data_IF_005999336117
#
_entry.id   IF_005999336117
#
_cell.length_a   1.000
_cell.length_b   1.000
_cell.length_c   1.000
_cell.angle_alpha   90.00
_cell.angle_beta   90.00
_cell.angle_gamma   90.00
#
_symmetry.space_group_name_H-M   'P 1'
#
loop_
_entity.id
_entity.type
_entity.pdbx_description
1 polymer ?
#
# COMPACT_ATOMS: atom_id res chain seq x y z
N UNK A 1 5.38 -10.91 20.25
CA UNK A 1 7.14 -11.18 19.59
C UNK A 1 7.13 -11.19 18.60
N UNK A 2 6.27 -11.75 17.41
CA UNK A 2 6.68 -11.39 15.69
C UNK A 2 6.58 -9.97 15.47
N UNK A 3 5.25 -9.31 16.02
CA UNK A 3 4.97 -8.46 15.45
C UNK A 3 6.11 -7.43 15.86
N UNK A 4 6.24 -7.37 17.11
CA UNK A 4 7.23 -6.14 17.46
C UNK A 4 8.71 -6.49 17.22
N UNK A 5 9.20 -7.90 16.60
CA UNK A 5 10.78 -7.86 15.23
C UNK A 5 10.05 -7.72 14.26
N UNK A 6 9.19 -7.36 13.31
CA UNK A 6 8.53 -6.80 12.47
C UNK A 6 8.67 -5.40 12.53
N UNK A 7 7.71 -4.90 13.64
CA UNK A 7 7.65 -2.60 13.55
C UNK A 7 9.32 -2.77 14.09
N UNK A 8 10.07 -3.55 14.68
CA UNK A 8 11.71 -3.25 15.12
C UNK A 8 12.75 -2.99 13.87
N UNK A 9 12.18 -4.18 13.01
CA UNK A 9 13.08 -4.30 11.57
C UNK A 9 12.80 -2.65 10.41
N UNK A 10 11.66 -2.49 10.99
CA UNK A 10 10.56 -1.16 9.99
C UNK A 10 11.50 -0.15 10.59
N UNK A 11 11.39 0.12 11.92
CA UNK A 11 11.85 1.67 12.87
C UNK A 11 13.19 1.33 12.54
N UNK A 12 13.81 0.46 12.56
CA UNK A 12 15.68 0.12 12.70
C UNK A 12 15.78 1.25 11.26
N UNK A 13 15.39 0.30 9.93
CA UNK A 13 15.48 0.77 8.83
C UNK A 13 15.39 2.05 8.38
N UNK A 14 14.21 2.73 8.91
CA UNK A 14 14.18 4.16 8.96
C UNK A 14 14.69 5.43 9.70
N UNK A 15 15.09 4.47 10.98
CA UNK A 15 15.94 5.52 11.92
C UNK A 15 17.59 5.54 11.43
N UNK A 16 17.56 4.22 10.44
CA UNK A 16 19.32 4.31 9.37
C UNK A 16 19.65 5.20 8.18
N UNK A 17 18.18 5.43 7.82
CA UNK A 17 17.73 6.34 6.79
C UNK A 17 18.15 7.41 6.71
N UNK A 18 17.19 7.91 7.69
CA UNK A 18 17.10 9.49 8.73
C UNK A 18 18.24 9.81 9.19
N UNK A 19 19.19 8.76 9.87
CA UNK A 19 20.92 9.83 10.52
C UNK A 19 21.80 9.27 9.34
N UNK A 20 21.39 8.75 8.39
CA UNK A 20 22.49 8.50 7.43
C UNK A 20 22.63 9.58 6.48
N UNK A 21 21.65 10.26 5.94
CA UNK A 21 20.89 11.46 5.08
C UNK A 21 21.39 12.69 5.64
N UNK A 22 20.94 12.75 7.08
CA UNK A 22 21.16 13.87 7.76
C UNK A 22 19.69 14.49 8.31
N UNK A 23 18.98 13.73 7.21
CA UNK A 23 17.21 14.18 7.10
C UNK A 23 16.79 14.01 8.94
N UNK A 24 16.26 15.08 9.63
CA UNK A 24 15.56 15.50 10.77
C UNK A 24 14.17 15.20 10.38
N UNK A 25 13.71 15.32 9.16
CA UNK A 25 12.12 15.61 8.84
C UNK A 25 11.51 14.67 7.50
N UNK A 26 10.36 13.87 8.16
CA UNK A 26 9.40 13.31 7.25
C UNK A 26 8.09 13.04 6.60
N UNK A 27 8.16 13.46 5.66
CA UNK A 27 6.52 13.88 4.56
C UNK A 27 5.83 12.37 4.46
N UNK A 28 4.81 12.15 5.00
CA UNK A 28 4.24 10.92 4.41
C UNK A 28 1.93 11.79 4.11
N UNK A 29 2.42 10.78 3.28
CA UNK A 29 0.44 11.03 2.82
C UNK A 29 -0.09 10.05 4.06
N UNK A 30 -1.31 10.80 4.27
CA UNK A 30 -2.45 10.11 5.35
C UNK A 30 -3.92 9.84 4.51
N UNK A 31 -4.09 9.54 4.20
CA UNK A 31 -5.36 8.64 3.25
C UNK A 31 -6.69 8.08 4.26
N UNK A 32 -5.69 8.08 5.67
CA UNK A 32 -7.04 7.38 6.12
C UNK A 32 -6.95 5.31 6.13
N UNK A 33 -6.33 4.85 5.31
CA UNK A 33 -6.23 3.50 5.26
C UNK A 33 -5.28 3.23 5.77
N UNK A 34 -4.95 1.67 5.87
CA UNK A 34 -4.44 0.54 6.89
C UNK A 34 -2.66 1.52 6.34
N UNK A 35 -2.62 1.09 5.25
CA UNK A 35 -0.97 1.34 4.80
C UNK A 35 0.02 2.40 5.45
N UNK A 36 -0.98 4.02 5.06
CA UNK A 36 -0.74 4.84 5.63
C UNK A 36 -0.44 5.09 7.07
N UNK A 37 -1.34 4.25 7.73
CA UNK A 37 -1.48 4.24 8.84
C UNK A 37 -0.10 3.48 9.80
N UNK A 38 0.12 2.68 9.10
CA UNK A 38 1.18 1.62 9.36
C UNK A 38 2.65 2.62 9.32
N UNK A 39 2.28 2.88 8.26
CA UNK A 39 3.59 3.81 7.64
C UNK A 39 3.90 5.18 8.51
N UNK A 40 2.84 5.48 9.33
CA UNK A 40 2.42 6.88 9.97
C UNK A 40 3.16 6.06 11.56
N UNK A 41 2.54 5.61 11.89
CA UNK A 41 2.98 4.44 13.66
C UNK A 41 4.01 4.42 13.55
N UNK A 42 4.63 3.53 12.12
CA UNK A 42 6.34 3.35 12.52
C UNK A 42 7.29 4.62 12.67
N UNK A 43 6.80 5.33 11.44
CA UNK A 43 7.57 7.49 11.44
C UNK A 43 7.54 7.22 12.95
N UNK A 44 6.18 7.61 13.43
CA UNK A 44 6.34 8.16 15.12
C UNK A 44 7.34 7.34 15.87
N UNK A 45 7.24 5.73 15.73
CA UNK A 45 8.34 4.80 17.02
C UNK A 45 9.59 5.21 16.29
N UNK A 46 9.83 5.73 15.51
CA UNK A 46 11.28 6.27 14.80
C UNK A 46 12.23 7.39 15.41
N UNK A 47 10.90 8.84 15.11
CA UNK A 47 11.63 9.54 16.35
C UNK A 47 11.26 9.29 17.46
N UNK A 48 10.60 8.62 18.01
CA UNK A 48 10.88 8.31 19.97
C UNK A 48 11.89 7.59 20.22
N UNK A 49 12.29 6.16 18.75
CA UNK A 49 13.63 6.02 19.41
C UNK A 49 14.75 6.56 18.74
N UNK A 50 14.87 7.80 17.98
CA UNK A 50 16.34 8.58 17.76
C UNK A 50 15.98 9.45 19.14
N UNK A 51 14.88 10.25 19.77
CA UNK A 51 14.86 11.21 20.84
C UNK A 51 14.48 12.70 19.66
N UNK A 52 13.97 12.17 18.91
CA UNK A 52 13.79 13.46 18.19
C UNK A 52 12.21 13.63 18.33
N UNK A 53 11.49 15.16 17.80
CA UNK A 53 10.44 15.25 17.86
C UNK A 53 9.64 15.04 17.34
N UNK A 54 8.43 14.12 17.42
CA UNK A 54 7.10 13.92 16.69
C UNK A 54 6.74 15.13 15.68
N UNK A 55 6.64 16.36 15.66
CA UNK A 55 6.76 17.18 14.64
C UNK A 55 7.60 17.44 13.66
N UNK A 56 8.66 16.60 13.61
CA UNK A 56 9.33 16.78 12.65
C UNK A 56 8.46 15.59 11.43
N UNK A 57 7.63 14.76 11.52
CA UNK A 57 6.75 14.32 10.90
C UNK A 57 5.78 15.17 10.37
N UNK A 58 5.35 15.45 8.93
CA UNK A 58 4.17 16.27 8.57
C UNK A 58 3.87 14.95 7.66
N UNK A 59 2.56 14.98 8.32
CA UNK A 59 1.33 14.51 8.02
C UNK A 59 0.40 15.11 7.19
N UNK A 60 0.36 14.70 5.96
CA UNK A 60 -0.42 15.48 4.65
C UNK A 60 -2.25 14.59 4.27
N UNK A 61 -2.64 14.87 4.85
CA UNK A 61 -4.22 14.91 3.83
C UNK A 61 -4.38 15.24 3.03
N UNK A 62 -4.85 14.51 1.66
CA UNK A 62 -5.38 15.15 0.47
C UNK A 62 -6.42 14.68 0.07
N UNK A 63 -7.64 15.46 0.40
CA UNK A 63 -8.87 15.29 -0.21
C UNK A 63 -8.81 15.24 -1.88
N UNK A 64 -9.37 14.36 -2.99
CA UNK A 64 -10.35 14.61 -3.72
C UNK A 64 -11.43 13.96 -4.10
N UNK A 65 -12.11 13.45 -5.35
CA UNK A 65 -12.98 13.69 -5.54
C UNK A 65 -13.73 12.44 -4.56
N UNK A 66 -13.11 11.46 -4.36
CA UNK A 66 -13.70 10.32 -3.72
C UNK A 66 -13.35 10.20 -1.71
N UNK A 67 -12.64 11.10 -1.70
CA UNK A 67 -12.62 10.99 0.04
C UNK A 67 -13.85 11.68 0.50
N UNK A 68 -13.79 10.23 1.33
CA UNK A 68 -15.12 9.95 2.77
C UNK A 68 -14.98 10.85 3.90
N UNK A 69 -15.84 11.27 4.21
CA UNK A 69 -16.08 11.81 5.67
C UNK A 69 -15.43 11.40 6.50
N UNK A 70 -15.70 10.14 6.69
CA UNK A 70 -15.09 8.84 7.62
C UNK A 70 -13.94 8.35 7.66
N UNK A 71 -13.11 8.42 6.63
CA UNK A 71 -11.36 8.27 5.86
C UNK A 71 -10.47 9.45 6.89
N UNK A 72 -11.29 10.63 5.80
CA UNK A 72 -10.74 12.28 6.36
C UNK A 72 -10.56 12.11 7.79
N UNK A 73 -12.07 11.83 8.45
CA UNK A 73 -11.90 12.63 10.16
C UNK A 73 -10.70 11.53 10.97
N UNK A 74 -10.69 10.15 10.57
CA UNK A 74 -9.48 8.94 10.92
C UNK A 74 -8.40 9.46 10.44
N UNK A 75 -7.91 9.75 9.39
CA UNK A 75 -6.76 10.66 9.11
C UNK A 75 -6.30 11.96 9.94
N UNK A 76 -6.92 12.77 9.85
CA UNK A 76 -6.81 14.19 11.07
C UNK A 76 -6.52 13.75 12.36
N UNK A 77 -7.83 13.14 13.25
CA UNK A 77 -6.92 12.54 14.50
C UNK A 77 -6.38 11.99 14.78
N UNK A 78 -6.11 10.80 13.78
CA UNK A 78 -5.19 9.90 14.28
C UNK A 78 -4.03 11.20 14.16
N UNK A 79 -3.51 11.92 13.26
CA UNK A 79 -2.26 12.19 12.83
C UNK A 79 -2.51 13.28 13.87
N UNK A 80 -3.49 14.30 14.97
CA UNK A 80 -3.55 14.92 15.99
C UNK A 80 -3.05 13.93 17.06
N UNK A 81 -3.87 12.60 17.54
CA UNK A 81 -3.70 12.07 18.93
C UNK A 81 -2.12 11.31 18.47
N UNK A 82 -1.33 11.32 17.52
CA UNK A 82 -0.06 10.80 17.85
C UNK A 82 1.01 12.08 17.53
N UNK A 83 0.43 13.33 17.52
CA UNK A 83 1.53 14.48 17.92
C UNK A 83 2.07 15.14 16.68
N UNK A 84 1.78 14.42 15.70
CA UNK A 84 2.56 14.91 14.58
C UNK A 84 1.98 16.43 13.83
N UNK A 85 3.32 17.11 13.12
CA UNK A 85 2.18 18.35 12.34
C UNK A 85 1.61 18.27 10.99
N UNK A 86 0.63 18.08 11.06
CA UNK A 86 -0.60 18.18 10.63
C UNK A 86 -0.72 19.19 9.09
N UNK A 87 -0.92 18.70 7.71
CA UNK A 87 -1.14 19.93 6.34
C UNK A 87 -2.77 19.22 6.15
N UNK A 88 -3.36 19.42 5.60
CA UNK A 88 -4.67 19.36 4.95
C UNK A 88 -4.26 20.45 3.38
N UNK A 89 -4.16 19.66 2.56
CA UNK A 89 -4.23 19.84 0.75
C UNK A 89 -4.93 19.66 -0.29
N UNK A 90 -6.07 19.74 -0.52
CA UNK A 90 -7.08 19.46 -1.28
C UNK A 90 -6.51 19.24 -3.01
N UNK A 91 -7.10 18.07 -3.41
CA UNK A 91 -6.14 18.25 -4.91
C UNK A 91 -7.28 18.77 -5.92
N UNK A 92 -8.48 18.97 -5.51
CA UNK A 92 -9.30 19.16 -6.69
C UNK A 92 -9.32 20.12 -7.43
N UNK A 93 -8.94 21.23 -7.00
CA UNK A 93 -8.67 22.80 -8.11
C UNK A 93 -7.31 22.05 -9.16
N UNK A 94 -6.25 21.39 -8.54
CA UNK A 94 -4.81 20.96 -9.21
C UNK A 94 -5.03 20.19 -10.67
N UNK A 95 -6.05 19.33 -10.28
CA UNK A 95 -6.43 17.78 -11.09
C UNK A 95 -7.30 18.73 -12.24
N UNK A 96 -8.59 19.57 -11.21
CA UNK A 96 -9.62 19.91 -12.25
C UNK A 96 -8.89 20.76 -13.46
N UNK A 97 -7.61 21.82 -12.80
CA UNK A 97 -6.88 21.86 -14.10
C UNK A 97 -6.10 21.44 -14.97
N UNK A 98 -5.68 20.19 -14.38
CA UNK A 98 -4.76 19.41 -15.27
C UNK A 98 -5.61 18.83 -15.99
N UNK A 99 -6.99 18.27 -16.03
CA UNK A 99 -7.69 17.90 -16.63
C UNK A 99 -7.83 18.59 -17.79
N UNK A 100 -8.39 19.94 -17.77
CA UNK A 100 -8.72 21.40 -18.92
C UNK A 100 -7.28 21.26 -19.81
N UNK A 101 -6.28 21.07 -19.11
CA UNK A 101 -4.41 21.39 -20.02
C UNK A 101 -4.35 20.18 -20.55
N UNK A 102 -5.00 18.86 -20.25
CA UNK A 102 -4.54 17.58 -21.47
C UNK A 102 -6.22 17.35 -22.26
N UNK A 103 -7.14 17.88 -21.73
CA UNK A 103 -8.69 17.95 -22.82
C UNK A 103 -9.28 16.74 -22.57
N UNK A 104 -8.76 16.32 -21.13
CA UNK A 104 -9.90 15.02 -20.15
C UNK A 104 -10.58 15.76 -19.62
N UNK A 105 -11.92 14.66 -20.52
CA UNK A 105 -13.12 15.02 -19.53
C UNK A 105 -13.57 15.21 -18.12
N UNK A 106 -13.91 15.69 -17.09
CA UNK A 106 -13.70 15.11 -15.52
C UNK A 106 -15.12 14.31 -15.57
N UNK A 107 -15.80 13.99 -15.92
CA UNK A 107 -17.08 12.83 -15.93
C UNK A 107 -16.26 12.21 -16.38
N UNK A 108 -15.54 11.41 -17.25
CA UNK A 108 -14.79 10.57 -17.87
C UNK A 108 -14.21 9.71 -16.53
N UNK A 109 -14.65 9.12 -15.49
CA UNK A 109 -13.81 8.29 -14.32
C UNK A 109 -13.08 7.02 -15.23
N UNK A 110 -12.52 7.16 -15.75
CA UNK A 110 -11.42 6.06 -16.22
C UNK A 110 -9.43 6.42 -15.38
N UNK A 111 -9.09 5.35 -16.24
CA UNK A 111 -7.38 5.40 -15.41
C UNK A 111 -7.18 6.29 -15.84
N UNK A 112 -7.21 7.28 -16.32
CA UNK A 112 -6.51 8.93 -16.50
C UNK A 112 -7.47 9.20 -15.24
N UNK A 113 -8.40 9.72 -15.35
CA UNK A 113 -9.21 9.89 -14.12
C UNK A 113 -8.48 9.53 -12.92
N UNK A 114 -8.17 8.60 -12.38
CA UNK A 114 -7.35 7.46 -11.06
C UNK A 114 -6.36 8.65 -11.15
N UNK A 115 -5.17 7.95 -11.80
CA UNK A 115 -4.03 8.24 -12.33
C UNK A 115 -3.23 9.52 -12.00
N UNK A 116 -4.25 10.77 -12.48
CA UNK A 116 -4.28 11.76 -12.06
C UNK A 116 -4.05 12.52 -11.52
N UNK A 117 -5.35 12.33 -10.36
CA UNK A 117 -4.98 12.47 -8.54
C UNK A 117 -4.03 11.78 -7.80
N UNK A 118 -3.42 10.71 -8.42
CA UNK A 118 -2.31 9.79 -7.61
C UNK A 118 -0.83 10.39 -8.13
N UNK A 119 -0.88 11.03 -9.41
CA UNK A 119 0.35 11.85 -9.77
C UNK A 119 0.64 13.14 -8.42
N UNK A 120 -0.73 13.76 -8.58
CA UNK A 120 -0.98 15.13 -7.96
C UNK A 120 -0.41 14.94 -6.54
N UNK A 121 -1.30 13.99 -5.46
CA UNK A 121 -0.55 13.71 -3.84
C UNK A 121 0.74 13.10 -4.28
N UNK A 122 1.35 12.42 -5.23
CA UNK A 122 2.61 12.69 -5.32
C UNK A 122 3.69 13.59 -5.23
N UNK A 123 3.64 14.35 -6.08
CA UNK A 123 4.24 15.97 -6.52
C UNK A 123 3.69 16.24 -5.41
N UNK A 124 3.12 16.60 -4.52
CA UNK A 124 2.36 17.17 -3.42
C UNK A 124 3.43 17.07 -2.26
N UNK A 125 3.39 15.75 -2.50
CA UNK A 125 4.55 15.11 -0.83
C UNK A 125 5.91 15.36 -1.54
N UNK A 126 6.35 14.95 -2.66
CA UNK A 126 7.52 15.67 -3.37
C UNK A 126 8.35 16.96 -2.61
N UNK A 127 6.99 17.74 -3.41
CA UNK A 127 7.62 19.26 -3.33
C UNK A 127 7.39 19.98 -1.82
N UNK A 128 6.40 19.62 -0.98
CA UNK A 128 6.70 19.35 0.78
C UNK A 128 7.47 18.89 1.38
N UNK A 129 8.45 18.11 0.66
CA UNK A 129 9.76 17.32 1.34
C UNK A 129 10.55 17.71 1.19
N UNK A 130 10.65 19.03 0.16
CA UNK A 130 11.80 19.44 -0.35
C UNK A 130 11.92 20.76 0.78
N UNK A 131 10.15 21.65 0.33
CA UNK A 131 10.11 22.69 1.36
C UNK A 131 10.75 22.48 2.68
N UNK A 132 10.66 21.62 3.56
CA UNK A 132 10.90 21.32 5.10
C UNK A 132 11.90 20.35 4.45
N UNK A 133 12.85 20.41 3.91
CA UNK A 133 14.35 19.57 4.25
C UNK A 133 13.81 17.99 4.41
N UNK A 134 13.03 17.54 3.84
CA UNK A 134 12.78 16.01 4.63
C UNK A 134 12.40 14.88 3.57
N UNK A 135 12.20 13.85 3.66
CA UNK A 135 11.96 12.44 2.98
C UNK A 135 10.39 12.15 2.70
N UNK A 136 10.22 11.76 1.81
CA UNK A 136 9.04 11.19 1.76
C UNK A 136 8.95 9.55 2.01
N UNK A 137 8.28 9.76 2.98
CA UNK A 137 8.05 7.82 3.17
C UNK A 137 6.88 6.81 2.42
N UNK A 138 7.09 6.37 1.83
CA UNK A 138 6.08 5.40 0.95
C UNK A 138 5.07 4.67 1.48
N UNK A 139 4.25 4.63 1.77
CA UNK A 139 3.40 3.54 2.22
C UNK A 139 2.91 2.16 1.46
N UNK A 140 3.39 2.13 0.05
CA UNK A 140 2.58 0.46 -0.64
C UNK A 140 2.94 -0.40 -0.01
N UNK A 141 2.54 -1.72 0.43
CA UNK A 141 2.41 -2.85 0.85
C UNK A 141 3.25 -3.56 -0.41
N UNK A 142 3.50 -4.79 -0.30
CA UNK A 142 4.25 -6.32 -0.71
C UNK A 142 2.99 -6.66 -1.48
N UNK A 143 1.58 -6.77 -1.41
CA UNK A 143 0.59 -7.25 -2.68
C UNK A 143 -0.32 -6.14 -3.34
N UNK A 144 0.26 -4.69 -2.90
CA UNK A 144 0.03 -4.05 -3.96
C UNK A 144 1.19 -4.18 -5.32
N UNK A 145 2.48 -4.12 -4.60
CA UNK A 145 3.83 -4.20 -5.64
C UNK A 145 3.66 -5.71 -6.08
N UNK A 146 3.15 -7.01 -5.56
CA UNK A 146 3.07 -8.11 -6.16
C UNK A 146 1.88 -7.69 -7.65
N UNK A 147 1.05 -6.97 -7.29
CA UNK A 147 -0.25 -6.99 -8.25
C UNK A 147 -0.02 -5.90 -9.25
N UNK A 148 0.79 -5.13 -9.04
CA UNK A 148 1.15 -3.72 -9.53
C UNK A 148 0.06 -2.89 -9.34
N UNK A 149 -0.76 -2.83 -8.51
CA UNK A 149 -1.90 -2.01 -7.82
C UNK A 149 -1.64 -0.94 -7.26
N UNK A 150 -0.90 -0.34 -7.99
CA UNK A 150 -0.34 0.96 -7.30
C UNK A 150 -0.32 1.74 -9.20
N UNK A 151 -0.09 3.17 -9.20
CA UNK A 151 -0.42 4.26 -9.81
C UNK A 151 1.61 4.08 -10.68
N UNK A 152 1.77 3.79 -11.80
CA UNK A 152 3.60 4.66 -11.99
C UNK A 152 3.44 5.80 -12.14
N UNK A 153 4.61 6.39 -11.44
CA UNK A 153 5.19 7.53 -11.41
C UNK A 153 3.90 8.21 -10.27
N UNK A 154 3.43 7.18 -9.34
CA UNK A 154 2.53 7.75 -8.32
C UNK A 154 2.86 7.81 -7.08
N UNK A 155 1.23 6.99 -6.44
CA UNK A 155 2.29 6.32 -5.18
C UNK A 155 2.44 5.18 -4.65
N UNK A 156 3.30 4.61 -5.34
CA UNK A 156 4.36 3.57 -5.39
C UNK A 156 5.91 4.33 -5.27
N UNK A 157 6.13 5.87 -5.62
CA UNK A 157 7.20 6.65 -5.69
C UNK A 157 7.22 7.10 -4.53
N UNK A 158 8.42 6.79 -3.86
CA UNK A 158 9.26 7.56 -2.68
C UNK A 158 10.67 7.98 -2.67
N UNK A 159 10.63 8.41 -1.27
CA UNK A 159 12.52 8.38 -0.93
C UNK A 159 12.84 7.09 -0.45
N UNK A 160 11.67 6.37 0.80
CA UNK A 160 11.77 4.90 1.39
C UNK A 160 10.49 4.68 1.30
N UNK A 161 10.11 3.27 0.89
CA UNK A 161 9.12 2.57 1.15
C UNK A 161 9.26 1.49 2.36
N UNK A 162 8.90 2.05 3.21
CA UNK A 162 8.54 1.37 4.86
C UNK A 162 8.28 0.05 4.52
N UNK A 163 6.55 0.13 3.96
CA UNK A 163 5.94 -0.92 4.41
C UNK A 163 6.33 -2.32 2.50
N UNK A 164 7.43 -2.01 1.90
CA UNK A 164 7.44 -2.65 0.85
C UNK A 164 7.76 -3.85 1.12
N UNK A 165 7.73 -4.99 2.05
CA UNK A 165 8.01 -5.67 2.28
C UNK A 165 6.75 -6.47 3.04
N UNK A 166 5.97 -5.55 3.46
CA UNK A 166 5.01 -6.12 4.27
C UNK A 166 3.99 -6.73 3.43
N UNK A 167 3.56 -7.56 3.95
CA UNK A 167 2.01 -8.48 2.82
C UNK A 167 0.73 -7.40 3.13
N UNK A 168 -0.41 -7.25 2.60
CA UNK A 168 -1.52 -6.62 3.29
C UNK A 168 -2.25 -7.53 4.44
N UNK A 169 -2.40 -8.86 4.43
CA UNK A 169 -2.33 -9.46 5.39
C UNK A 169 -2.12 -9.16 6.77
N UNK A 170 -0.37 -8.92 6.60
CA UNK A 170 0.12 -8.76 7.43
C UNK A 170 -0.04 -7.11 8.40
N UNK A 171 -0.31 -6.25 7.31
CA UNK A 171 -0.68 -4.53 7.47
C UNK A 171 -1.90 -4.58 8.64
N UNK A 172 -2.82 -5.26 7.94
CA UNK A 172 -3.97 -5.53 9.40
C UNK A 172 -3.68 -6.12 10.65
N UNK A 173 -3.36 -6.98 10.64
CA UNK A 173 -2.34 -7.63 12.17
C UNK A 173 -1.51 -6.71 12.77
N UNK A 174 -0.76 -6.21 11.74
CA UNK A 174 0.09 -4.82 12.66
C UNK A 174 -0.32 -3.98 13.13
N UNK A 175 -1.49 -3.29 12.26
CA UNK A 175 -2.04 -1.95 13.06
C UNK A 175 -2.65 -2.61 13.78
N UNK A 176 -3.39 -3.88 13.54
CA UNK A 176 -4.33 -4.13 15.15
C UNK A 176 -3.70 -4.33 16.54
N UNK A 177 -2.38 -5.21 16.29
CA UNK A 177 -1.28 -5.34 17.44
C UNK A 177 -1.16 -3.85 17.70
N UNK A 178 -0.30 -2.85 17.14
CA UNK A 178 -0.57 -1.61 17.63
C UNK A 178 -1.28 -0.89 18.37
N UNK A 179 -2.67 -1.05 17.87
CA UNK A 179 -3.81 -0.57 18.43
C UNK A 179 -4.10 -1.02 19.86
N UNK A 180 -3.68 -2.25 19.77
CA UNK A 180 -3.89 -3.19 21.69
C UNK A 180 -3.03 -2.82 22.17
N UNK A 181 -1.65 -2.80 21.98
CA UNK A 181 -0.98 -2.42 23.17
C UNK A 181 0.48 -1.58 22.62
N UNK A 182 0.71 -0.49 21.96
CA UNK A 182 1.31 0.54 21.38
C UNK A 182 0.96 2.01 21.83
N UNK A 183 -0.54 2.40 21.52
CA UNK A 183 -0.58 3.51 21.52
C UNK A 183 -2.32 3.78 22.74
N UNK A 184 -2.76 5.02 23.07
CA UNK A 184 -3.10 5.44 23.88
C UNK A 184 -4.45 5.33 23.63
N UNK A 185 -5.69 4.79 24.61
CA UNK A 185 -6.96 4.28 24.61
C UNK A 185 -7.63 4.99 23.44
N UNK A 186 -7.49 6.66 23.40
CA UNK A 186 -8.13 7.23 22.39
C UNK A 186 -7.71 7.05 20.93
N UNK A 187 -6.49 7.15 20.83
CA UNK A 187 -5.98 6.61 19.47
C UNK A 187 -5.92 5.20 18.66
N UNK A 188 -6.29 4.72 20.00
CA UNK A 188 -6.36 2.85 19.84
C UNK A 188 -7.89 2.91 19.19
N UNK A 189 -9.03 3.47 19.39
CA UNK A 189 -10.53 3.38 18.97
C UNK A 189 -10.58 4.32 17.30
N UNK A 190 -9.53 4.97 17.07
CA UNK A 190 -9.49 5.63 15.72
C UNK A 190 -8.61 4.31 14.86
N UNK A 191 -7.25 3.34 15.43
CA UNK A 191 -6.64 2.38 14.55
C UNK A 191 -7.90 1.47 14.48
N UNK A 192 -8.90 0.86 15.50
CA UNK A 192 -9.86 0.31 15.18
C UNK A 192 -10.68 0.88 13.98
N UNK A 193 -11.48 2.04 14.02
CA UNK A 193 -12.50 2.71 12.89
C UNK A 193 -11.95 2.07 11.43
N UNK A 194 -10.26 2.51 11.39
CA UNK A 194 -9.20 2.06 9.89
C UNK A 194 -9.59 0.90 9.92
N UNK A 195 -9.21 0.10 10.98
CA UNK A 195 -9.52 -1.44 10.24
C UNK A 195 -10.94 -1.89 10.44
N UNK A 196 -11.70 -1.17 10.39
CA UNK A 196 -13.45 -1.71 10.30
C UNK A 196 -13.44 -0.93 8.59
N UNK A 197 -13.10 0.04 8.38
CA UNK A 197 -13.12 0.77 7.01
C UNK A 197 -12.93 -0.29 5.79
N UNK A 198 -13.90 -0.68 4.98
CA UNK A 198 -13.22 -1.38 3.86
C UNK A 198 -12.30 -1.26 2.83
N UNK A 199 -11.54 -1.82 2.08
CA UNK A 199 -9.76 -1.79 1.05
C UNK A 199 -10.77 -1.03 0.29
N UNK A 200 -10.29 0.30 -0.21
CA UNK A 200 -10.72 0.93 -1.70
C UNK A 200 -9.95 2.43 -1.67
N UNK A 201 -9.36 2.40 -2.96
CA UNK A 201 -9.09 3.44 -3.33
C UNK A 201 -9.61 4.72 -3.40
N UNK A 202 -9.40 5.72 -2.77
CA UNK A 202 -10.86 6.80 -3.13
C UNK A 202 -10.52 7.80 -4.14
N UNK A 203 -10.95 7.21 -4.89
CA UNK A 203 -10.10 8.48 -6.28
C UNK A 203 -11.76 8.63 -6.80
N UNK A 204 -12.83 7.85 -6.58
CA UNK A 204 -14.23 7.98 -7.77
C UNK A 204 -14.83 8.58 -6.50
N UNK A 205 -15.62 9.34 -6.73
CA UNK A 205 -16.89 10.31 -6.38
C UNK A 205 -17.57 9.29 -5.57
N UNK A 206 -17.93 9.58 -4.68
CA UNK A 206 -18.68 9.01 -3.27
C UNK A 206 -20.20 9.25 -3.89
N UNK A 207 -21.12 7.96 -3.61
CA UNK A 207 -22.57 7.64 -4.11
C UNK A 207 -23.21 8.35 -3.01
N UNK A 208 -24.58 8.50 -3.19
CA UNK A 208 -25.79 9.87 -2.74
C UNK A 208 -25.88 9.29 -1.46
N UNK A 209 -25.15 8.47 -0.78
CA UNK A 209 -25.21 8.25 0.33
C UNK A 209 -23.55 7.99 1.20
N UNK A 210 -22.94 8.94 0.16
CA UNK A 210 -21.77 9.01 0.64
C UNK A 210 -20.98 8.18 0.52
N UNK A 211 -20.68 6.82 0.56
CA UNK A 211 -20.16 5.58 0.36
C UNK A 211 -19.16 5.52 -0.90
N UNK A 212 -18.24 4.95 -0.82
CA UNK A 212 -16.85 4.79 -1.83
C UNK A 212 -17.57 3.29 -2.33
N UNK A 213 -17.98 2.91 -3.44
CA UNK A 213 -18.64 2.17 -4.42
C UNK A 213 -17.16 1.16 -4.91
N UNK A 214 -15.94 1.85 -4.95
CA UNK A 214 -14.92 1.21 -5.24
C UNK A 214 -14.12 0.39 -3.91
N UNK A 215 -14.32 -1.14 -4.29
CA UNK A 215 -13.76 -2.26 -2.93
C UNK A 215 -12.49 -2.56 -4.06
N UNK A 216 -10.95 -2.62 -3.38
CA UNK A 216 -10.15 -2.71 -4.40
C UNK A 216 -10.43 -4.49 -4.63
N UNK A 217 -10.70 -5.19 -3.16
CA UNK A 217 -10.60 -6.86 -3.76
C UNK A 217 -11.29 -7.43 -4.95
N UNK A 218 -12.70 -6.49 -4.62
CA UNK A 218 -13.92 -7.20 -6.20
C UNK A 218 -12.94 -6.70 -7.89
N UNK A 219 -11.77 -5.84 -7.88
CA UNK A 219 -11.28 -5.67 -8.70
C UNK A 219 -9.94 -7.05 -8.63
N UNK A 220 -9.21 -7.25 -7.72
CA UNK A 220 -8.02 -7.32 -8.17
C UNK A 220 -8.25 -9.07 -7.15
N UNK A 221 -8.96 -9.04 -6.72
CA UNK A 221 -9.08 -10.75 -5.81
C UNK A 221 -8.71 -10.28 -4.32
N UNK A 222 -9.15 -11.24 -3.31
CA UNK A 222 -8.98 -11.00 -1.85
C UNK A 222 -7.72 -11.24 -1.86
N UNK A 223 -7.34 -10.28 -1.03
CA UNK A 223 -5.28 -10.55 -0.35
C UNK A 223 -5.55 -11.23 0.24
N UNK A 224 -5.76 -12.15 0.70
CA UNK A 224 -5.75 -13.86 1.28
C UNK A 224 -5.26 -14.55 0.52
N UNK A 225 -5.47 -14.79 -0.63
CA UNK A 225 -5.12 -15.49 -1.57
C UNK A 225 -4.18 -14.74 -2.39
N UNK A 226 -3.81 -13.72 -2.88
CA UNK A 226 -2.84 -13.61 -3.74
C UNK A 226 -1.53 -13.61 -2.52
N UNK A 227 -1.27 -12.84 -1.04
CA UNK A 227 -0.41 -13.22 -0.28
C UNK A 227 -0.06 -14.80 -0.03
N UNK A 228 -1.06 -15.81 -0.26
CA UNK A 228 -0.65 -17.25 -0.07
C UNK A 228 -0.20 -17.58 -1.68
N UNK A 229 -0.85 -17.21 -2.62
CA UNK A 229 0.12 -17.43 -3.84
C UNK A 229 1.71 -17.01 -3.87
N UNK A 230 1.52 -15.71 -3.67
CA UNK A 230 3.36 -14.98 -3.34
C UNK A 230 4.45 -15.29 -2.90
N UNK A 231 3.83 -15.93 -1.76
CA UNK A 231 4.53 -16.71 -0.59
C UNK A 231 4.89 -18.20 -1.13
N UNK A 232 4.40 -18.86 -1.68
CA UNK A 232 4.76 -20.17 -1.95
C UNK A 232 4.90 -20.15 -3.16
N UNK A 233 5.03 -19.43 -4.17
CA UNK A 233 5.55 -18.98 -5.40
C UNK A 233 7.12 -18.47 -5.04
N UNK A 234 7.41 -17.10 -4.04
CA UNK A 234 8.62 -16.97 -4.19
C UNK A 234 9.77 -17.52 -3.50
N UNK A 235 8.50 -17.82 -1.98
CA UNK A 235 9.47 -18.70 -0.47
C UNK A 235 10.25 -20.13 -1.72
N UNK A 236 8.92 -21.02 -2.56
CA UNK A 236 9.58 -22.32 -2.56
C UNK A 236 9.52 -22.68 -4.15
N UNK A 237 9.20 -21.60 -5.16
CA UNK A 237 9.14 -21.99 -6.85
C UNK A 237 8.20 -23.07 -7.07
N UNK A 238 7.25 -23.24 -6.14
CA UNK A 238 6.08 -23.99 -6.30
C UNK A 238 5.52 -24.15 -7.76
N UNK A 239 5.22 -24.81 -8.52
CA UNK A 239 4.23 -24.56 -9.85
C UNK A 239 3.05 -23.72 -9.41
N UNK A 240 2.20 -23.35 -10.55
CA UNK A 240 0.73 -23.19 -10.31
C UNK A 240 -0.16 -24.17 -9.97
N UNK A 241 -0.12 -25.67 -10.63
CA UNK A 241 -0.97 -26.26 -9.99
C UNK A 241 -0.47 -27.05 -8.46
N UNK A 242 0.65 -26.67 -8.12
CA UNK A 242 0.98 -27.46 -6.68
C UNK A 242 0.44 -26.14 -5.61
N UNK A 243 0.77 -24.86 -6.36
CA UNK A 243 0.26 -23.93 -5.41
C UNK A 243 -1.74 -23.78 -5.63
N UNK A 244 -2.69 -23.79 -6.93
CA UNK A 244 -3.74 -24.61 -6.50
C UNK A 244 -4.15 -25.42 -5.36
N UNK A 245 -3.61 -26.70 -5.81
CA UNK A 245 -3.97 -27.59 -4.98
C UNK A 245 -3.53 -27.61 -2.92
N UNK A 246 -2.64 -26.54 -3.25
CA UNK A 246 -2.68 -26.42 -1.36
C UNK A 246 -3.87 -25.19 -1.19
N UNK A 247 -4.09 -24.08 -1.71
CA UNK A 247 -4.99 -22.96 -1.49
C UNK A 247 -6.64 -24.02 -1.37
N UNK A 248 -6.53 -24.76 -2.26
CA UNK A 248 -7.77 -25.72 -2.43
C UNK A 248 -8.13 -26.18 -1.02
N UNK A 249 -7.03 -26.66 -0.30
CA UNK A 249 -7.00 -27.36 1.07
C UNK A 249 -7.20 -26.48 1.99
N UNK A 250 -6.15 -25.45 2.14
CA UNK A 250 -6.23 -24.09 2.98
C UNK A 250 -7.65 -23.57 3.12
N UNK A 251 -8.17 -23.12 1.81
CA UNK A 251 -8.93 -21.94 2.33
C UNK A 251 -10.59 -23.47 1.70
N UNK A 252 -10.35 -24.07 2.25
CA UNK A 252 -11.80 -25.20 1.99
C UNK A 252 -13.03 -24.57 3.02
N UNK A 253 -14.18 -24.85 2.30
CA UNK A 253 -15.09 -23.81 2.80
C UNK A 253 -15.47 -22.58 2.67
N UNK A 254 -13.93 -21.87 2.74
CA UNK A 254 -14.17 -20.18 2.11
C UNK A 254 -14.34 -19.76 0.98
N UNK A 255 -13.28 -20.51 -0.11
CA UNK A 255 -13.46 -20.86 -1.70
C UNK A 255 -13.32 -21.68 -2.18
N UNK A 256 -14.41 -21.37 -3.06
CA UNK A 256 -14.69 -22.96 -4.11
C UNK A 256 -13.29 -22.56 -5.20
N UNK A 257 -12.80 -23.86 -5.75
CA UNK A 257 -12.06 -24.30 -6.68
C UNK A 257 -11.81 -23.30 -7.79
N UNK A 258 -12.91 -22.59 -8.19
CA UNK A 258 -13.20 -21.80 -9.48
C UNK A 258 -12.66 -20.45 -9.14
N UNK A 259 -12.91 -20.26 -7.93
CA UNK A 259 -12.53 -18.96 -7.21
C UNK A 259 -10.83 -18.68 -7.29
N UNK A 260 -10.72 -19.87 -6.87
CA UNK A 260 -9.01 -19.89 -6.37
C UNK A 260 -8.26 -19.90 -8.04
N UNK A 261 -8.55 -20.73 -8.73
CA UNK A 261 -7.86 -20.64 -9.80
C UNK A 261 -8.46 -19.17 -10.68
N UNK A 262 -9.36 -18.68 -10.52
CA UNK A 262 -9.57 -17.81 -11.15
C UNK A 262 -8.45 -16.45 -10.55
N UNK A 263 -8.53 -16.48 -8.98
CA UNK A 263 -7.51 -15.44 -9.05
C UNK A 263 -5.89 -15.41 -8.86
N UNK A 264 -5.81 -16.82 -9.16
CA UNK A 264 -4.34 -17.79 -9.54
C UNK A 264 -4.10 -16.98 -10.89
N UNK A 265 -4.85 -17.68 -11.57
CA UNK A 265 -4.67 -16.53 -13.05
C UNK A 265 -4.49 -15.27 -12.81
N UNK A 266 -5.47 -14.49 -11.82
CA UNK A 266 -5.49 -12.98 -12.14
C UNK A 266 -4.05 -12.74 -11.78
N UNK A 267 -3.41 -13.91 -10.27
CA UNK A 267 -1.66 -13.36 -9.41
C UNK A 267 -0.78 -13.31 -10.75
N UNK A 268 -0.95 -14.68 -11.79
CA UNK A 268 -0.03 -14.60 -12.53
C UNK A 268 0.64 -13.90 -13.58
N UNK A 269 -0.81 -13.30 -14.55
CA UNK A 269 -1.41 -12.36 -15.53
C UNK A 269 -0.10 -11.18 -14.80
N UNK A 270 -0.73 -10.42 -13.85
CA UNK A 270 -0.57 -8.72 -13.31
C UNK A 270 0.96 -9.43 -12.52
N UNK A 271 1.36 -10.52 -11.64
CA UNK A 271 2.19 -10.11 -11.54
C UNK A 271 3.36 -10.06 -12.65
N UNK A 272 3.42 -10.89 -13.74
CA UNK A 272 4.39 -10.84 -14.70
C UNK A 272 4.15 -9.47 -15.57
N UNK A 273 3.07 -9.11 -15.60
CA UNK A 273 2.91 -8.11 -16.92
C UNK A 273 3.72 -6.61 -15.48
N UNK A 274 3.25 -6.80 -14.17
CA UNK A 274 3.80 -5.38 -13.57
C UNK A 274 4.85 -5.24 -12.84
N UNK A 275 5.86 -6.09 -13.86
CA UNK A 275 7.33 -6.43 -13.26
C UNK A 275 8.19 -4.84 -13.29
N UNK A 276 7.75 -4.13 -14.41
CA UNK A 276 8.37 -2.67 -14.88
C UNK A 276 8.21 -2.19 -13.44
N UNK A 277 7.32 -2.17 -12.99
CA UNK A 277 7.20 -0.95 -11.75
C UNK A 277 7.45 -1.50 -10.76
N UNK A 278 8.15 -2.44 -10.49
CA UNK A 278 9.27 -3.48 -9.54
C UNK A 278 10.44 -2.96 -9.90
N UNK A 279 10.96 -2.54 -11.11
CA UNK A 279 12.09 -2.55 -11.41
C UNK A 279 12.54 -0.85 -11.06
N UNK A 280 12.02 0.06 -10.66
CA UNK A 280 12.34 1.05 -10.03
C UNK A 280 11.54 1.56 -8.26
N UNK A 281 12.06 0.45 -7.84
CA UNK A 281 11.80 0.70 -6.31
C UNK A 281 12.09 1.46 -5.69
N UNK A 282 11.32 2.27 -4.77
CA UNK A 282 12.16 3.17 -3.76
C UNK A 282 13.41 1.87 -2.60
N UNK A 283 13.68 2.87 -2.07
CA UNK A 283 14.68 1.37 -0.99
C UNK A 283 13.51 1.34 0.15
N UNK A 284 13.71 0.27 0.89
CA UNK A 284 13.14 -0.07 1.54
C UNK A 284 13.20 -1.65 3.09
N UNK A 285 12.79 -1.39 3.72
CA UNK A 285 13.72 -2.64 4.62
C UNK A 285 12.92 -4.11 3.76
N UNK A 286 14.26 -4.98 4.22
CA UNK A 286 13.13 -6.67 3.73
C UNK A 286 12.43 -7.07 5.15
N UNK A 287 11.24 -7.36 5.67
CA UNK A 287 10.69 -8.39 6.50
C UNK A 287 9.99 -9.62 5.70
N UNK A 288 10.53 -9.84 6.94
CA UNK A 288 10.47 -11.65 6.37
C UNK A 288 10.98 -12.32 6.09
N UNK A 289 10.55 -13.54 5.30
CA UNK A 289 11.33 -14.45 4.58
C UNK A 289 11.34 -14.18 2.54
N UNK A 290 10.30 -12.96 2.39
CA UNK A 290 10.67 -12.61 1.45
C UNK A 290 10.10 -11.09 0.66
N UNK A 291 10.68 -10.89 -0.35
CA UNK A 291 10.67 -9.18 -0.76
C UNK A 291 10.45 -9.60 -1.97
N UNK A 292 9.98 -8.10 -2.84
CA UNK A 292 9.75 -8.22 -4.41
C UNK A 292 10.95 -6.41 -5.03
N UNK A 293 12.06 -5.91 -4.05
CA UNK A 293 13.05 -5.66 -4.54
C UNK A 293 14.21 -6.05 -5.75
N UNK A 294 14.05 -5.56 -6.83
CA UNK A 294 14.86 -5.92 -7.60
C UNK A 294 16.51 -6.10 -7.50
N UNK A 295 17.06 -5.59 -6.62
CA UNK A 295 18.10 -5.24 -5.51
C UNK A 295 18.66 -6.15 -4.94
N UNK A 296 17.08 -7.47 -4.24
CA UNK A 296 17.46 -8.08 -3.16
C UNK A 296 16.43 -9.70 -4.11
N UNK A 297 15.25 -9.86 -2.84
CA UNK A 297 15.13 -11.45 -3.38
C UNK A 297 14.16 -11.46 -4.72
N UNK A 298 13.81 -10.41 -5.66
CA UNK A 298 13.50 -10.81 -6.78
C UNK A 298 14.18 -10.47 -8.49
N UNK A 299 14.82 -11.45 -9.03
CA UNK A 299 15.44 -10.93 -10.21
C UNK A 299 14.62 -11.30 -11.24
N UNK A 300 13.47 -10.56 -12.20
CA UNK A 300 12.92 -10.75 -13.26
C UNK A 300 12.72 -9.86 -14.19
N UNK A 301 12.96 -10.10 -15.54
CA UNK A 301 13.02 -9.12 -16.71
C UNK A 301 11.46 -8.44 -16.73
N UNK A 302 11.35 -6.96 -16.99
CA UNK A 302 10.45 -6.32 -17.18
C UNK A 302 9.29 -6.94 -18.21
N UNK A 303 9.98 -7.51 -19.42
CA UNK A 303 9.40 -8.10 -20.48
C UNK A 303 9.29 -9.49 -20.25
N UNK A 304 9.11 -10.34 -19.13
CA UNK A 304 9.05 -11.37 -18.91
C UNK A 304 7.59 -11.99 -19.27
N UNK A 305 7.38 -13.37 -19.98
CA UNK A 305 5.56 -13.53 -19.82
C UNK A 305 5.46 -14.72 -19.51
N UNK A 306 4.00 -14.83 -18.80
CA UNK A 306 2.98 -15.95 -17.82
C UNK A 306 2.98 -17.33 -18.43
N UNK A 307 3.44 -17.28 -19.97
CA UNK A 307 2.54 -18.52 -20.53
C UNK A 307 2.73 -19.53 -19.99
N UNK A 308 3.93 -20.22 -19.70
CA UNK A 308 3.93 -21.40 -19.11
C UNK A 308 3.35 -21.82 -17.96
N UNK A 309 2.78 -20.67 -17.03
CA UNK A 309 2.45 -20.88 -15.97
C UNK A 309 0.48 -20.83 -16.12
N UNK A 310 -0.18 -20.03 -17.38
CA UNK A 310 -1.17 -20.00 -17.55
C UNK A 310 -1.58 -21.58 -18.26
N UNK A 311 -1.09 -21.71 -19.12
CA UNK A 311 -1.60 -22.97 -19.50
C UNK A 311 -0.95 -23.98 -18.58
N UNK A 312 -0.25 -24.22 -18.04
CA UNK A 312 -0.58 -25.03 -16.53
C UNK A 312 -1.32 -24.93 -16.00
N UNK A 313 -2.42 -23.80 -15.46
CA UNK A 313 -3.18 -23.88 -14.93
C UNK A 313 -4.82 -24.11 -15.97
N UNK A 314 -4.52 -23.78 -17.39
CA UNK A 314 -6.04 -24.35 -18.24
C UNK A 314 -5.82 -25.70 -18.22
N UNK A 315 -4.36 -26.27 -18.45
CA UNK A 315 -4.41 -28.34 -17.88
C UNK A 315 -5.23 -28.30 -16.96
N UNK A 316 -5.49 -28.01 -16.04
CA UNK A 316 -6.26 -28.42 -14.52
C UNK A 316 -7.50 -28.20 -14.75
N UNK A 317 -8.11 -26.98 -15.40
CA UNK A 317 -9.69 -27.21 -16.18
C UNK A 317 -10.33 -28.21 -16.69
N UNK A 318 -9.31 -28.41 -17.60
CA UNK A 318 -9.24 -30.00 -18.91
C UNK A 318 -9.92 -31.19 -18.06
N UNK A 319 -8.93 -30.80 -16.75
CA UNK A 319 -9.25 -32.36 -16.09
C UNK A 319 -10.52 -32.40 -15.11
#
# INVERSE_FOLDING_TARGET
EHCEEIVAIQVQGLAKRLTHTGCKNVVVGISGGLDSTLALLVAVKTMDKLGWSRSNITGITMPGFGTTSRTYQNALELMRGLGVTVREISIREAVEQHFKDIGHDSTQHDITYENAQARERTQILMDVANQVNGLVLGTGDLSELALGWATYNGDHMSMYGINASVPKTLVRFLVNWMADTQVEPATAAILHDVLETPVSPELLPVNTAGESEQKTEDVVGPYLLHDFFLYHMLRFGFSPAKIAWMAERTFDGQYDKQTIRTWLRTFYRRFFAQQFKRSCLPDGPKVGSISLSPRGDWRMPSDAVASLWLDELDALGSR
#
